data_IF_907358314647
#
_entry.id   IF_907358314647
#
_cell.length_a   1.000
_cell.length_b   1.000
_cell.length_c   1.000
_cell.angle_alpha   90.00
_cell.angle_beta   90.00
_cell.angle_gamma   90.00
#
_symmetry.space_group_name_H-M   'P 1'
#
loop_
_entity.id
_entity.type
_entity.pdbx_description
1 polymer ?
#
# COMPACT_ATOMS: atom_id res chain seq x y z
N UNK A 1 -7.12 1.32 -29.86
CA UNK A 1 -7.11 0.42 -28.80
C UNK A 1 -6.08 1.04 -27.86
N UNK A 2 -5.72 1.79 -26.37
CA UNK A 2 -4.67 2.55 -25.71
C UNK A 2 -3.72 1.19 -25.73
N UNK A 3 -2.43 1.52 -25.47
CA UNK A 3 -1.56 0.96 -25.27
C UNK A 3 -1.25 0.37 -23.61
N UNK A 4 -2.05 1.18 -22.93
CA UNK A 4 -2.16 1.10 -21.32
C UNK A 4 -2.85 -0.58 -20.90
N UNK A 5 -4.33 -1.21 -22.09
CA UNK A 5 -4.61 -2.43 -21.48
C UNK A 5 -3.37 -3.69 -21.34
N UNK A 6 -2.12 -3.63 -21.96
CA UNK A 6 -1.26 -4.56 -21.59
C UNK A 6 -0.60 -4.59 -20.88
N UNK A 7 -0.01 -2.88 -20.28
CA UNK A 7 0.63 -2.81 -19.41
C UNK A 7 -0.32 -3.46 -17.92
N UNK A 8 1.04 -4.01 -17.05
CA UNK A 8 0.70 -4.19 -15.99
C UNK A 8 0.11 -3.22 -14.66
N UNK A 9 0.03 -3.47 -13.68
CA UNK A 9 -0.74 -2.46 -12.57
C UNK A 9 0.06 -1.46 -12.13
N UNK A 10 1.50 -2.64 -11.51
CA UNK A 10 2.45 -2.10 -11.11
C UNK A 10 3.36 -1.05 -11.79
N UNK A 11 3.57 -1.51 -13.10
CA UNK A 11 4.25 -0.41 -14.14
C UNK A 11 3.28 0.57 -14.39
N UNK A 12 2.45 0.89 -14.75
CA UNK A 12 1.21 1.92 -14.74
C UNK A 12 1.33 2.57 -13.37
N UNK A 13 1.27 1.86 -12.30
CA UNK A 13 1.73 3.02 -11.08
C UNK A 13 3.05 3.68 -10.75
N UNK A 14 3.85 2.73 -11.67
CA UNK A 14 5.14 3.55 -11.44
C UNK A 14 5.31 4.58 -12.54
N UNK A 15 5.15 4.37 -13.42
CA UNK A 15 5.41 5.09 -14.91
C UNK A 15 4.60 6.37 -15.40
N UNK A 16 3.22 6.46 -14.43
CA UNK A 16 2.11 7.38 -14.30
C UNK A 16 2.27 8.33 -13.13
N UNK A 17 2.31 9.22 -12.58
CA UNK A 17 1.90 9.95 -11.55
C UNK A 17 0.65 10.42 -11.15
N UNK A 18 0.52 10.15 -9.91
CA UNK A 18 -0.99 10.12 -9.81
C UNK A 18 -1.51 8.39 -10.03
N UNK A 19 -0.90 7.86 -10.80
CA UNK A 19 -1.89 6.26 -10.89
C UNK A 19 -2.61 5.17 -9.90
N UNK A 20 -1.49 5.92 -8.15
CA UNK A 20 -1.58 4.75 -7.45
C UNK A 20 -2.94 5.08 -6.80
N UNK A 21 -3.94 6.43 -6.84
CA UNK A 21 -4.66 7.32 -7.03
C UNK A 21 -6.18 6.25 -7.48
N UNK A 22 -5.59 6.26 -8.97
CA UNK A 22 -6.59 5.86 -9.98
C UNK A 22 -7.23 4.31 -9.29
N UNK A 23 -6.00 3.56 -9.39
CA UNK A 23 -5.88 2.33 -8.72
C UNK A 23 -7.09 2.24 -7.36
N UNK A 24 -6.39 3.13 -6.42
CA UNK A 24 -7.26 2.70 -5.13
C UNK A 24 -9.20 3.05 -5.33
N UNK A 25 -9.27 3.89 -6.13
CA UNK A 25 -10.30 4.14 -6.75
C UNK A 25 -11.39 3.07 -7.14
N UNK A 26 -10.76 2.15 -8.18
CA UNK A 26 -11.34 0.92 -8.58
C UNK A 26 -10.60 -0.21 -7.81
N UNK A 27 -10.22 0.01 -6.67
CA UNK A 27 -9.73 -1.12 -5.52
C UNK A 27 -8.65 -2.08 -6.29
N UNK A 28 -7.98 -1.66 -7.28
CA UNK A 28 -6.81 -2.27 -8.05
C UNK A 28 -5.20 -1.95 -6.85
N UNK A 29 -5.20 -3.44 -6.83
CA UNK A 29 -3.59 -4.00 -5.84
C UNK A 29 -2.77 -3.77 -7.10
N UNK A 30 -1.98 -2.29 -6.53
CA UNK A 30 -0.49 -1.82 -6.95
C UNK A 30 0.79 -2.08 -6.89
N UNK A 31 0.64 -2.89 -5.64
CA UNK A 31 1.82 -3.02 -4.82
C UNK A 31 2.20 -4.51 -4.72
N UNK A 32 1.52 -5.65 -4.39
CA UNK A 32 1.99 -6.72 -4.34
C UNK A 32 1.55 -7.37 -5.33
N UNK A 33 0.26 -7.23 -5.90
CA UNK A 33 -0.31 -7.84 -6.90
C UNK A 33 -0.40 -7.64 -8.17
N UNK A 34 0.73 -5.90 -8.26
CA UNK A 34 0.78 -5.62 -9.40
C UNK A 34 1.24 -5.75 -10.76
N UNK A 35 1.73 -7.40 -10.56
CA UNK A 35 1.87 -8.18 -12.44
C UNK A 35 1.25 -8.42 -12.87
N UNK A 36 -0.20 -8.34 -12.65
CA UNK A 36 -1.20 -8.21 -13.16
C UNK A 36 -1.43 -7.40 -14.60
N UNK A 37 -1.68 -7.86 -16.07
CA UNK A 37 -2.22 -6.82 -16.34
C UNK A 37 -3.49 -6.13 -16.44
N UNK A 38 -3.81 -4.75 -16.27
CA UNK A 38 -4.90 -4.08 -16.25
C UNK A 38 -5.95 -4.31 -16.70
N UNK A 39 -5.86 -5.11 -17.95
CA UNK A 39 -6.84 -5.65 -18.85
C UNK A 39 -8.08 -7.04 -18.15
N UNK A 40 -6.84 -7.24 -17.71
CA UNK A 40 -6.95 -8.85 -16.84
C UNK A 40 -7.69 -8.70 -15.55
N UNK A 41 -7.16 -7.76 -14.60
CA UNK A 41 -7.65 -7.31 -13.51
C UNK A 41 -8.89 -6.76 -13.40
N UNK A 42 -9.12 -6.01 -14.15
CA UNK A 42 -10.60 -5.04 -14.61
C UNK A 42 -11.34 -6.49 -14.73
N UNK A 43 -11.11 -7.34 -15.92
CA UNK A 43 -11.83 -8.35 -16.14
C UNK A 43 -12.84 -9.32 -15.06
N UNK A 44 -11.77 -9.48 -14.30
CA UNK A 44 -11.74 -10.49 -12.78
C UNK A 44 -12.51 -9.39 -12.31
N UNK A 45 -12.53 -8.38 -11.36
CA UNK A 45 -13.56 -7.48 -11.04
C UNK A 45 -14.89 -7.02 -11.24
N UNK A 46 -14.92 -7.28 -12.83
CA UNK A 46 -15.95 -6.66 -13.01
C UNK A 46 -16.12 -4.94 -13.96
N UNK A 47 -14.94 -4.56 -13.66
CA UNK A 47 -14.57 -2.80 -13.80
C UNK A 47 -14.74 -2.58 -15.20
N UNK A 48 -14.94 -1.43 -15.26
CA UNK A 48 -14.97 -0.96 -16.68
C UNK A 48 -13.76 -0.22 -16.92
N UNK A 49 -13.23 -1.11 -17.59
CA UNK A 49 -11.59 -0.97 -18.13
C UNK A 49 -11.80 0.48 -19.18
N UNK A 50 -12.14 0.44 -19.78
CA UNK A 50 -12.62 2.05 -20.56
C UNK A 50 -12.51 3.23 -20.09
N UNK A 51 -13.14 3.06 -18.53
CA UNK A 51 -13.14 3.92 -17.85
C UNK A 51 -11.73 4.09 -17.08
N UNK A 52 -10.66 2.87 -16.74
CA UNK A 52 -9.86 3.34 -15.95
C UNK A 52 -8.72 3.64 -16.83
N UNK A 53 -8.73 3.39 -18.20
CA UNK A 53 -7.50 4.34 -18.74
C UNK A 53 -8.05 5.61 -18.92
N UNK A 54 -9.38 5.95 -19.47
CA UNK A 54 -9.29 7.14 -19.56
C UNK A 54 -9.15 7.72 -17.95
N UNK A 55 -9.08 7.64 -17.12
CA UNK A 55 -8.22 8.51 -16.08
C UNK A 55 -7.00 8.29 -15.77
N UNK A 56 -6.90 7.16 -16.45
CA UNK A 56 -4.97 7.09 -16.27
C UNK A 56 -4.70 8.10 -17.70
N UNK A 57 -5.08 8.53 -18.56
CA UNK A 57 -5.06 9.32 -19.77
C UNK A 57 -4.92 10.89 -19.50
N UNK A 58 -5.89 10.52 -18.46
CA UNK A 58 -6.34 11.93 -18.47
C UNK A 58 -4.84 12.83 -17.34
N UNK A 59 -4.34 12.08 -16.44
CA UNK A 59 -2.99 11.73 -15.72
C UNK A 59 -2.04 12.67 -16.26
N UNK A 60 -1.99 11.73 -17.70
CA UNK A 60 -0.81 12.10 -18.14
C UNK A 60 -0.58 13.21 -19.14
N UNK A 61 -2.11 13.53 -19.91
CA UNK A 61 -2.29 14.64 -20.12
C UNK A 61 -2.52 16.17 -19.30
N UNK A 62 -2.69 16.14 -17.83
CA UNK A 62 -2.43 17.16 -16.88
C UNK A 62 -1.86 16.36 -15.74
N UNK A 63 -0.76 16.31 -16.05
CA UNK A 63 0.18 15.78 -14.76
C UNK A 63 -0.08 16.86 -13.64
N UNK A 64 -0.47 15.90 -12.83
CA UNK A 64 -0.65 16.81 -11.39
C UNK A 64 0.84 17.51 -10.65
N UNK A 65 1.20 18.07 -9.97
CA UNK A 65 2.57 17.88 -9.34
C UNK A 65 2.84 16.85 -8.39
N UNK A 66 2.56 16.12 -8.59
CA UNK A 66 2.98 14.71 -7.68
C UNK A 66 4.62 14.70 -8.42
N UNK A 67 5.51 14.17 -7.08
CA UNK A 67 6.72 14.02 -7.48
C UNK A 67 7.44 12.56 -8.40
N UNK A 68 7.66 12.86 -8.87
CA UNK A 68 7.86 11.78 -9.80
C UNK A 68 9.29 10.43 -9.02
N UNK A 69 8.88 9.74 -8.24
CA UNK A 69 9.31 9.03 -7.85
C UNK A 69 10.71 7.75 -8.44
N UNK A 70 10.19 7.86 -9.49
CA UNK A 70 11.19 6.60 -10.18
C UNK A 70 12.77 7.59 -11.01
N UNK A 71 12.81 8.66 -10.53
CA UNK A 71 13.95 9.30 -11.05
C UNK A 71 14.66 10.02 -10.20
N UNK A 72 14.09 9.71 -8.48
CA UNK A 72 14.67 10.06 -7.63
C UNK A 72 15.91 8.96 -7.12
N UNK A 73 17.38 9.47 -6.82
CA UNK A 73 18.27 9.36 -6.26
C UNK A 73 17.67 8.26 -4.63
N UNK A 74 18.09 6.37 -5.12
CA UNK A 74 17.59 5.38 -3.97
C UNK A 74 17.92 6.47 -2.11
N UNK A 75 18.59 6.86 -2.17
CA UNK A 75 18.95 7.37 -0.80
C UNK A 75 18.18 8.66 -0.42
N UNK A 76 17.21 8.78 -1.20
CA UNK A 76 16.16 9.96 -0.98
C UNK A 76 14.70 9.38 -1.10
N UNK A 77 14.61 8.43 -1.97
CA UNK A 77 13.34 7.42 -1.58
C UNK A 77 13.47 7.10 -0.31
N UNK A 78 14.54 6.48 0.27
CA UNK A 78 14.59 5.64 1.54
C UNK A 78 14.32 7.16 2.72
N UNK A 79 14.50 7.91 2.69
CA UNK A 79 14.58 9.02 3.40
C UNK A 79 12.48 9.70 3.72
N UNK A 80 12.74 9.65 2.16
CA UNK A 80 10.98 9.72 2.23
C UNK A 80 10.22 8.60 2.96
N UNK A 81 10.71 7.17 2.44
CA UNK A 81 10.06 5.86 3.26
C UNK A 81 9.97 5.88 4.46
N UNK A 82 11.21 6.08 5.08
CA UNK A 82 11.56 6.36 6.36
C UNK A 82 10.70 7.91 7.32
N UNK A 83 10.81 9.24 6.55
CA UNK A 83 9.54 9.82 7.13
C UNK A 83 8.22 10.18 7.31
N UNK A 84 7.45 9.88 5.88
CA UNK A 84 6.83 9.63 5.07
C UNK A 84 5.57 8.60 5.47
N UNK A 85 6.11 7.27 6.07
CA UNK A 85 5.23 5.94 6.09
C UNK A 85 5.95 5.39 7.16
N UNK A 86 7.31 5.05 7.36
CA UNK A 86 7.37 4.18 8.44
C UNK A 86 6.94 4.95 9.75
N UNK A 87 7.20 5.85 10.19
CA UNK A 87 7.42 6.84 11.49
C UNK A 87 5.52 7.22 11.11
N UNK A 88 5.17 7.60 10.67
CA UNK A 88 3.40 7.20 9.71
C UNK A 88 2.79 6.40 10.52
N UNK A 89 3.24 4.86 10.46
CA UNK A 89 2.38 3.80 10.72
C UNK A 89 2.68 3.55 12.61
N UNK A 90 3.58 3.90 12.55
CA UNK A 90 4.35 3.72 14.12
C UNK A 90 3.38 4.62 14.82
N UNK A 91 2.47 5.69 13.91
CA UNK A 91 1.59 7.03 14.80
C UNK A 91 0.32 6.05 15.05
N UNK A 92 -0.15 5.48 13.49
CA UNK A 92 -1.45 5.34 12.87
C UNK A 92 -1.45 4.04 13.77
N UNK A 93 -0.87 3.07 14.06
CA UNK A 93 -1.52 1.51 14.32
C UNK A 93 -1.94 1.60 15.88
N UNK A 94 -0.83 2.49 17.04
CA UNK A 94 -1.61 2.48 18.06
C UNK A 94 -2.82 3.21 18.39
N UNK A 95 -3.34 4.34 17.81
CA UNK A 95 -4.53 4.93 17.67
C UNK A 95 -5.87 4.35 16.60
N UNK A 96 -5.15 3.65 15.93
CA UNK A 96 -6.30 2.68 15.25
C UNK A 96 -6.78 1.30 16.29
N UNK A 97 -5.49 1.02 17.16
CA UNK A 97 -5.96 -0.18 17.69
C UNK A 97 -6.92 -0.07 18.96
N UNK A 98 -6.36 1.71 19.64
CA UNK A 98 -7.60 2.34 20.80
C UNK A 98 -8.65 2.17 20.43
N UNK A 99 -9.32 3.11 19.33
CA UNK A 99 -10.31 3.60 18.61
C UNK A 99 -11.37 1.96 18.26
N UNK A 100 -10.14 1.10 17.55
CA UNK A 100 -11.00 -0.56 17.34
C UNK A 100 -11.72 -1.22 18.59
N UNK A 101 -10.02 -1.39 19.45
CA UNK A 101 -11.10 -1.52 21.06
C UNK A 101 -12.26 -0.87 21.65
N UNK A 102 -12.28 0.41 21.82
CA UNK A 102 -13.16 0.92 22.03
C UNK A 102 -14.63 1.38 21.45
N UNK A 103 -14.45 0.83 20.22
CA UNK A 103 -15.69 0.35 18.93
C UNK A 103 -16.20 -1.01 19.99
N UNK A 104 -15.34 -1.76 20.00
CA UNK A 104 -15.81 -3.39 19.90
C UNK A 104 -16.51 -3.34 21.41
N UNK A 105 -15.64 -2.74 23.02
CA UNK A 105 -16.39 -2.44 23.68
C UNK A 105 -17.52 -2.15 24.14
N UNK A 106 -18.27 -0.89 23.47
CA UNK A 106 -19.54 -0.25 23.21
C UNK A 106 -19.98 -0.86 22.48
N UNK A 107 -19.69 -1.42 21.39
CA UNK A 107 -20.70 -1.51 20.27
C UNK A 107 -20.53 -3.49 19.93
N UNK A 108 -19.79 -4.21 20.73
CA UNK A 108 -19.74 -5.54 20.70
C UNK A 108 -20.91 -6.67 20.38
N UNK A 109 -22.05 -5.99 21.34
CA UNK A 109 -23.30 -6.80 20.74
C UNK A 109 -24.22 -6.47 19.91
N UNK A 110 -23.62 -5.66 19.22
CA UNK A 110 -24.08 -4.92 17.55
C UNK A 110 -23.64 -5.92 16.67
N UNK A 111 -24.65 -6.65 15.94
CA UNK A 111 -24.23 -7.79 14.93
C UNK A 111 -23.34 -7.06 13.75
N UNK A 112 -23.46 -5.74 13.59
CA UNK A 112 -22.35 -4.44 12.67
C UNK A 112 -20.58 -4.32 13.32
N UNK A 113 -20.98 -4.49 14.51
CA UNK A 113 -19.04 -4.39 15.03
C UNK A 113 -18.36 -5.45 14.55
N UNK A 114 -17.30 -4.92 14.53
CA UNK A 114 -15.97 -5.40 13.61
C UNK A 114 -15.25 -5.87 14.72
N UNK A 115 -16.10 -7.19 15.41
CA UNK A 115 -15.55 -7.81 16.40
C UNK A 115 -14.08 -8.80 15.67
N UNK A 116 -12.72 -8.22 16.51
CA UNK A 116 -12.06 -9.05 16.53
C UNK A 116 -10.72 -7.93 15.77
N UNK A 117 -11.43 -6.79 15.39
CA UNK A 117 -10.32 -5.85 14.57
C UNK A 117 -9.08 -5.38 15.44
N UNK A 118 -9.55 -5.26 16.71
CA UNK A 118 -8.31 -5.04 17.83
C UNK A 118 -7.33 -5.88 17.45
N UNK A 119 -7.37 -7.29 17.53
CA UNK A 119 -6.83 -7.85 17.91
C UNK A 119 -5.57 -8.11 16.56
N UNK A 120 -6.62 -8.35 15.37
CA UNK A 120 -6.02 -8.29 13.98
C UNK A 120 -5.15 -6.81 13.88
N UNK A 121 -5.43 -5.74 14.05
CA UNK A 121 -4.59 -4.58 14.46
C UNK A 121 -3.11 -4.82 15.26
N UNK A 122 -3.54 -5.52 16.03
CA UNK A 122 -1.86 -5.70 16.99
C UNK A 122 -1.16 -6.53 16.50
N UNK A 123 -2.02 -7.58 15.57
CA UNK A 123 -0.86 -8.71 15.03
C UNK A 123 -0.47 -7.76 13.89
N UNK A 124 -1.11 -6.45 12.77
CA UNK A 124 -0.35 -5.61 12.17
C UNK A 124 0.70 -4.96 12.36
N UNK A 125 0.65 -4.35 13.63
CA UNK A 125 1.30 -3.73 14.01
C UNK A 125 3.02 -4.43 14.70
N UNK A 126 2.71 -5.84 15.23
CA UNK A 126 3.57 -6.43 15.56
C UNK A 126 4.82 -6.71 14.46
N UNK A 127 4.10 -7.05 13.43
CA UNK A 127 4.83 -7.32 12.09
C UNK A 127 5.33 -6.60 11.05
N UNK A 128 4.46 -5.23 11.07
CA UNK A 128 4.72 -4.07 10.44
C UNK A 128 5.87 -3.69 11.56
N UNK A 129 5.80 -3.68 12.49
CA UNK A 129 7.30 -2.75 13.07
C UNK A 129 8.81 -3.78 13.28
N UNK A 130 8.53 -5.29 12.66
CA UNK A 130 9.34 -5.99 13.02
C UNK A 130 10.07 -6.15 11.44
N UNK A 131 9.08 -5.77 9.90
CA UNK A 131 9.78 -5.77 9.38
C UNK A 131 10.49 -4.74 8.33
N UNK A 132 9.45 -3.22 9.55
CA UNK A 132 10.48 -1.83 9.11
C UNK A 132 11.44 -2.07 9.85
N UNK A 133 12.19 -2.11 10.70
CA UNK A 133 13.37 -2.84 11.59
C UNK A 133 14.27 -3.53 10.75
N UNK A 134 14.04 -4.83 10.18
CA UNK A 134 14.66 -5.49 9.15
C UNK A 134 15.09 -3.89 7.72
N UNK A 135 14.67 -3.52 7.52
CA UNK A 135 14.73 -2.38 6.40
C UNK A 135 15.53 -1.13 6.75
N UNK A 136 15.10 -0.37 7.99
CA UNK A 136 15.84 0.06 8.60
C UNK A 136 17.41 -0.10 8.91
N UNK A 137 17.57 -1.37 9.59
CA UNK A 137 19.16 -1.43 9.83
C UNK A 137 19.95 -2.02 9.05
N UNK A 138 19.22 -2.99 8.50
CA UNK A 138 19.92 -4.04 7.34
C UNK A 138 19.49 -3.45 5.71
N UNK A 139 18.65 -3.78 5.21
CA UNK A 139 18.54 -3.38 4.05
C UNK A 139 18.29 -2.12 3.17
N UNK A 140 17.65 -1.08 4.09
CA UNK A 140 17.84 0.36 3.15
C UNK A 140 19.65 1.05 3.82
N UNK A 141 20.22 0.37 4.39
CA UNK A 141 22.07 0.27 4.31
C UNK A 141 22.35 0.21 3.87
N UNK A 142 22.42 -1.22 2.89
CA UNK A 142 22.69 -1.94 1.97
C UNK A 142 22.76 -1.33 0.52
N UNK A 143 21.20 -1.37 0.52
CA UNK A 143 20.89 -0.65 -0.90
C UNK A 143 21.33 0.95 -1.14
N UNK A 144 21.63 1.53 -0.04
CA UNK A 144 22.29 3.08 0.45
C UNK A 144 24.01 2.71 -0.07
N UNK A 145 24.15 1.60 -0.03
CA UNK A 145 26.05 1.65 -0.26
C UNK A 145 26.01 1.02 -2.16
N UNK A 146 24.95 0.72 -2.60
CA UNK A 146 24.92 0.17 -3.78
C UNK A 146 25.84 -1.53 -3.71
N UNK A 147 24.78 -2.18 -3.02
CA UNK A 147 25.85 -3.18 -2.42
C UNK A 147 25.12 -4.72 -3.41
N UNK A 148 24.70 -3.88 -4.76
CA UNK A 148 24.83 -5.18 -5.86
C UNK A 148 23.80 -6.13 -5.28
N UNK A 149 24.12 -7.16 -6.02
CA UNK A 149 23.44 -8.96 -6.20
C UNK A 149 23.08 -8.91 -4.44
N UNK A 150 23.78 -8.39 -3.74
CA UNK A 150 23.91 -9.03 -2.47
C UNK A 150 22.35 -8.17 -1.55
N UNK A 151 22.00 -7.44 -2.55
CA UNK A 151 20.37 -7.34 -1.82
C UNK A 151 19.32 -8.30 -2.27
N UNK A 152 19.68 -8.98 -3.03
CA UNK A 152 18.58 -10.31 -3.67
C UNK A 152 17.84 -11.33 -2.57
N UNK A 153 18.67 -11.71 -1.93
CA UNK A 153 18.17 -12.09 -0.85
C UNK A 153 17.11 -11.58 -0.25
N UNK A 154 17.88 -10.24 0.39
CA UNK A 154 16.75 -9.86 1.78
C UNK A 154 15.64 -9.33 1.15
N UNK A 155 16.06 -8.86 -0.62
CA UNK A 155 14.61 -7.65 -1.22
C UNK A 155 13.64 -9.33 -0.80
N UNK A 156 13.57 -10.44 -1.54
CA UNK A 156 13.29 -11.62 -1.17
C UNK A 156 11.96 -11.75 -0.12
N UNK A 157 13.03 -11.72 0.74
CA UNK A 157 11.91 -11.37 1.93
C UNK A 157 10.90 -10.28 2.19
N UNK A 158 11.37 -9.29 1.78
CA UNK A 158 10.94 -8.76 2.31
C UNK A 158 9.55 -8.19 1.67
N UNK A 159 9.35 -8.56 -0.06
CA UNK A 159 8.78 -9.07 -1.16
C UNK A 159 7.23 -9.55 -0.39
N UNK A 160 8.18 -10.96 0.03
CA UNK A 160 7.22 -11.58 0.87
C UNK A 160 6.27 -11.55 2.22
N UNK A 161 6.72 -10.36 2.98
CA UNK A 161 6.13 -10.14 4.43
C UNK A 161 5.33 -9.00 3.55
N UNK A 162 5.39 -8.47 2.26
CA UNK A 162 4.60 -7.64 1.67
C UNK A 162 3.97 -8.05 1.26
N UNK A 163 3.54 -9.25 0.79
CA UNK A 163 2.24 -9.98 0.76
C UNK A 163 1.46 -10.47 1.51
N UNK A 164 2.11 -10.98 2.60
CA UNK A 164 1.89 -11.19 4.08
C UNK A 164 0.48 -9.37 4.81
N UNK A 165 1.18 -8.62 4.71
CA UNK A 165 0.69 -7.47 4.75
C UNK A 165 -0.32 -6.68 3.77
N UNK A 166 -0.50 -7.48 2.75
CA UNK A 166 -1.63 -7.48 1.26
C UNK A 166 -2.27 -8.21 2.11
N UNK A 167 -2.17 -9.55 2.54
CA UNK A 167 -3.30 -10.78 3.06
C UNK A 167 -3.95 -9.99 4.37
N UNK A 168 -3.53 -9.13 5.15
CA UNK A 168 -3.61 -9.03 6.36
C UNK A 168 -4.08 -7.41 6.19
N UNK A 169 -4.10 -6.42 5.16
CA UNK A 169 -5.32 -5.58 4.80
C UNK A 169 -6.53 -6.18 3.90
N UNK A 170 -6.47 -7.50 3.33
CA UNK A 170 -7.71 -8.24 2.61
C UNK A 170 -8.59 -7.94 3.97
N UNK A 171 -7.93 -8.78 5.07
CA UNK A 171 -8.84 -9.29 6.52
C UNK A 171 -9.33 -7.88 7.09
N UNK A 172 -8.67 -7.40 7.23
CA UNK A 172 -9.06 -6.07 7.83
C UNK A 172 -10.28 -5.08 7.00
N UNK A 173 -10.27 -5.44 5.28
CA UNK A 173 -11.54 -4.81 4.80
C UNK A 173 -12.76 -5.82 4.99
N UNK A 174 -12.22 -6.89 5.33
CA UNK A 174 -13.42 -8.15 5.28
C UNK A 174 -13.95 -7.70 6.67
N UNK A 175 -13.40 -7.65 7.82
CA UNK A 175 -13.90 -7.58 9.19
C UNK A 175 -14.58 -5.70 9.08
N UNK A 176 -14.19 -5.49 8.53
CA UNK A 176 -14.95 -3.39 8.02
C UNK A 176 -16.14 -3.82 7.55
N UNK A 177 -16.25 -4.60 6.71
CA UNK A 177 -17.21 -4.65 5.16
C UNK A 177 -17.31 -3.66 4.45
N UNK A 178 -15.55 -3.69 3.94
CA UNK A 178 -15.01 -3.01 2.92
C UNK A 178 -14.94 -1.26 3.79
N UNK A 179 -14.31 -1.19 5.20
CA UNK A 179 -14.35 0.40 5.69
C UNK A 179 -16.00 0.94 5.36
N UNK A 180 -17.05 0.29 5.59
CA UNK A 180 -18.03 1.06 5.14
C UNK A 180 -19.06 1.16 6.48
N UNK A 181 -19.03 2.22 6.82
CA UNK A 181 -19.86 2.57 8.31
C UNK A 181 -21.25 1.55 8.51
N UNK A 182 -21.38 1.01 9.16
CA UNK A 182 -23.18 1.11 9.91
C UNK A 182 -24.06 1.84 9.83
N UNK A 183 -25.22 1.83 9.80
CA UNK A 183 -26.25 3.06 9.96
C UNK A 183 -26.48 3.28 12.04
N UNK A 184 -26.20 4.41 12.38
CA UNK A 184 -26.05 4.93 13.34
C UNK A 184 -24.76 4.97 13.98
N UNK A 185 -24.04 4.61 13.15
CA UNK A 185 -22.10 4.67 13.94
C UNK A 185 -22.28 5.86 14.56
N UNK A 186 -21.62 5.75 15.75
CA UNK A 186 -20.84 6.67 16.29
C UNK A 186 -19.92 7.38 15.88
N UNK A 187 -19.05 8.61 16.19
CA UNK A 187 -18.44 9.62 15.77
C UNK A 187 -17.00 9.08 16.42
N UNK A 188 -17.01 8.09 17.15
CA UNK A 188 -15.34 7.31 17.60
C UNK A 188 -15.12 6.24 16.20
N UNK A 189 -16.61 5.33 15.84
CA UNK A 189 -16.35 4.99 14.72
C UNK A 189 -16.28 5.11 13.22
N UNK A 190 -16.84 6.21 13.29
CA UNK A 190 -16.50 6.95 12.08
C UNK A 190 -15.17 7.60 12.02
N UNK A 191 -14.32 8.13 13.39
CA UNK A 191 -13.22 8.21 13.24
C UNK A 191 -11.85 6.78 12.90
N UNK A 192 -12.13 5.90 13.59
CA UNK A 192 -12.06 4.89 13.25
C UNK A 192 -11.47 4.28 11.56
N UNK A 193 -12.67 4.50 11.15
CA UNK A 193 -12.93 3.93 10.03
C UNK A 193 -12.25 5.19 8.81
N UNK A 194 -12.53 6.19 9.06
CA UNK A 194 -11.38 7.12 8.27
C UNK A 194 -10.20 7.23 8.71
N UNK A 195 -9.90 6.65 9.52
CA UNK A 195 -8.28 6.26 9.75
C UNK A 195 -7.85 5.30 9.00
N UNK A 196 -8.81 3.79 9.30
CA UNK A 196 -8.28 2.70 8.43
C UNK A 196 -8.26 3.24 6.97
N UNK A 197 -8.96 3.56 6.40
CA UNK A 197 -8.87 4.26 5.48
C UNK A 197 -7.73 5.10 4.89
N UNK A 198 -7.19 5.91 5.55
CA UNK A 198 -5.74 6.29 5.47
C UNK A 198 -4.84 5.23 5.52
N UNK A 199 -4.41 4.79 6.54
CA UNK A 199 -3.14 3.52 6.79
C UNK A 199 -3.77 2.45 5.78
N UNK A 200 -4.41 1.88 5.08
CA UNK A 200 -4.30 1.27 4.24
C UNK A 200 -3.92 1.92 2.94
N UNK A 201 -4.44 3.05 2.55
CA UNK A 201 -3.43 3.74 1.50
C UNK A 201 -2.59 3.96 1.84
N UNK A 202 -1.91 4.55 2.76
CA UNK A 202 -0.93 4.58 2.84
C UNK A 202 0.42 3.86 3.17
N UNK A 203 -0.30 2.61 3.52
CA UNK A 203 0.28 1.15 3.58
C UNK A 203 0.78 0.29 1.83
N UNK A 204 -0.36 0.54 1.06
CA UNK A 204 -0.19 0.45 -0.37
C UNK A 204 0.97 0.77 -0.94
N UNK A 205 0.47 2.62 -0.77
CA UNK A 205 1.63 3.68 -1.11
C UNK A 205 3.08 3.39 -1.06
N UNK A 206 2.79 2.88 0.34
CA UNK A 206 4.68 2.56 1.06
C UNK A 206 5.24 1.57 0.30
N UNK A 207 4.52 0.04 -0.09
CA UNK A 207 5.17 -0.88 -0.52
C UNK A 207 4.92 -0.88 -1.89
N UNK A 208 3.84 0.39 -2.71
CA UNK A 208 4.60 -0.05 -4.45
C UNK A 208 5.63 0.78 -4.17
N UNK A 209 6.20 2.13 -3.37
CA UNK A 209 7.60 2.62 -3.54
C UNK A 209 8.67 2.08 -3.27
N UNK A 210 8.42 1.09 -2.76
CA UNK A 210 9.16 -0.19 -2.07
C UNK A 210 9.72 -1.24 -3.50
N UNK A 211 8.85 -2.13 -3.64
CA UNK A 211 8.90 -3.03 -4.46
C UNK A 211 8.72 -2.49 -6.16
N UNK A 212 8.24 -1.37 -6.14
CA UNK A 212 8.17 -0.98 -7.68
C UNK A 212 9.28 0.10 -7.95
N UNK A 213 9.72 0.74 -7.13
CA UNK A 213 10.91 1.72 -7.42
C UNK A 213 12.16 1.65 -6.68
N UNK A 214 12.23 1.53 -5.47
CA UNK A 214 13.25 1.49 -4.98
C UNK A 214 14.03 0.07 -4.81
N UNK A 215 13.22 -0.99 -4.84
CA UNK A 215 13.71 -2.90 -5.19
C UNK A 215 14.16 -2.50 -6.52
N UNK A 216 13.26 -2.44 -7.44
CA UNK A 216 13.55 -2.49 -9.16
C UNK A 216 15.04 -1.68 -9.19
N UNK A 217 15.10 -0.48 -8.44
CA UNK A 217 16.14 0.19 -8.85
C UNK A 217 17.34 -0.60 -8.54
N UNK A 218 17.16 -1.24 -7.57
CA UNK A 218 18.59 -1.77 -6.85
C UNK A 218 19.11 -3.34 -6.95
N UNK A 219 17.90 -3.76 -7.80
CA UNK A 219 18.22 -4.82 -8.51
C UNK A 219 18.66 -4.74 -9.66
N UNK A 220 18.56 -3.48 -10.67
CA UNK A 220 19.27 -3.52 -11.96
C UNK A 220 21.05 -3.29 -12.16
N UNK A 221 21.05 -4.16 -12.72
CA UNK A 221 23.13 -4.10 -12.54
C UNK A 221 22.78 -2.94 -12.85
N UNK A 222 24.22 -1.93 -12.23
CA UNK A 222 25.20 -0.93 -12.86
C UNK A 222 25.33 -0.94 -14.32
N UNK A 223 25.16 -0.44 -14.92
CA UNK A 223 25.34 -0.30 -16.74
C UNK A 223 26.97 -1.26 -16.97
N UNK A 224 26.84 -1.96 -17.33
CA UNK A 224 28.46 -2.65 -17.50
C UNK A 224 28.76 -2.23 -18.71
#
# INVERSE_FOLDING_TARGET
MSHLYDRTIAQLARDIPGATRVFRHYELDFCCGGKQRLKDAARERGLDVEAIVAALEALVDRPEPERNWHDAEPRELIQHILGRFHQRHREQLPELIRLAQRVEEVHGDRPDCPVGLTDHLRAMQQELESHMMKEEQILFPLISRGAGPMVQGPIAVMEMEHEQHGEALAQLTALTNDITLPRGACNTWRALYGLLAQFRDDLMEHIHLENNILFAAALEPENA
#
